data_IF_722218604086
#
_entry.id   IF_722218604086
#
_cell.length_a   1.000
_cell.length_b   1.000
_cell.length_c   1.000
_cell.angle_alpha   90.00
_cell.angle_beta   90.00
_cell.angle_gamma   90.00
#
_symmetry.space_group_name_H-M   'P 1'
#
loop_
_entity.id
_entity.type
_entity.pdbx_description
1 polymer ?
#
# COMPACT_ATOMS: atom_id res chain seq x y z
N UNK A 1 9.59 -15.58 -4.91
CA UNK A 1 8.51 -15.75 -5.98
C UNK A 1 8.29 -16.66 -6.15
N UNK A 2 8.84 -17.94 -6.18
CA UNK A 2 9.18 -19.53 -6.37
C UNK A 2 7.60 -20.24 -5.86
N UNK A 3 7.25 -19.54 -4.54
CA UNK A 3 6.16 -19.38 -3.58
C UNK A 3 5.27 -19.44 -4.05
N UNK A 4 4.84 -18.39 -5.22
CA UNK A 4 3.80 -17.50 -5.57
C UNK A 4 3.77 -17.17 -7.08
N UNK A 5 3.41 -18.86 -8.05
CA UNK A 5 3.65 -18.52 -9.24
C UNK A 5 3.10 -18.29 -10.31
N UNK A 6 1.56 -17.46 -9.36
CA UNK A 6 0.39 -16.24 -9.53
C UNK A 6 1.29 -14.87 -10.27
N UNK A 7 1.94 -14.95 -9.25
CA UNK A 7 2.33 -13.34 -9.40
C UNK A 7 3.79 -13.26 -10.20
N UNK A 8 4.00 -14.58 -10.69
CA UNK A 8 5.14 -14.04 -11.69
C UNK A 8 5.14 -13.21 -12.97
N UNK A 9 6.32 -12.34 -13.60
CA UNK A 9 5.95 -11.38 -14.68
C UNK A 9 4.95 -10.41 -14.63
N UNK A 10 4.59 -10.10 -13.22
CA UNK A 10 3.64 -8.50 -13.42
C UNK A 10 4.57 -7.71 -13.25
N UNK A 11 3.75 -6.79 -14.26
CA UNK A 11 4.26 -4.98 -14.50
C UNK A 11 3.26 -4.88 -13.04
N UNK A 12 3.83 -3.87 -11.92
CA UNK A 12 3.50 -3.63 -10.60
C UNK A 12 3.24 -2.15 -11.25
N UNK A 13 2.25 -2.04 -10.31
CA UNK A 13 2.14 -0.87 -10.04
C UNK A 13 2.87 0.86 -9.86
N UNK A 14 4.51 -0.03 -9.02
CA UNK A 14 5.51 0.58 -8.35
C UNK A 14 6.35 -0.19 -8.66
N UNK A 15 7.33 -0.37 -10.16
CA UNK A 15 8.37 -1.21 -10.14
C UNK A 15 9.62 -1.31 -9.53
N UNK A 16 9.67 -0.35 -8.24
CA UNK A 16 10.74 0.11 -7.88
C UNK A 16 9.97 -0.06 -6.59
N UNK A 17 9.28 -0.78 -5.95
CA UNK A 17 8.70 -1.07 -4.74
C UNK A 17 9.62 -1.32 -3.28
N UNK A 18 10.41 -2.14 -4.00
CA UNK A 18 11.53 -2.38 -3.07
C UNK A 18 12.32 -1.23 -2.67
N UNK A 19 12.51 -0.19 -3.17
CA UNK A 19 13.70 1.35 -2.48
C UNK A 19 12.89 1.83 -1.99
N UNK A 20 13.17 2.55 -0.77
CA UNK A 20 12.38 3.53 -0.35
C UNK A 20 12.35 4.74 -1.09
N UNK A 21 11.05 5.36 -1.50
CA UNK A 21 11.35 6.53 -2.21
C UNK A 21 9.61 7.32 -1.37
N UNK A 22 9.80 8.49 -1.69
CA UNK A 22 8.66 10.02 -1.49
C UNK A 22 7.26 9.09 -2.02
N UNK A 23 6.50 9.93 -1.06
CA UNK A 23 5.52 9.70 -1.56
C UNK A 23 4.94 10.58 -2.99
N UNK A 24 4.53 9.95 -4.10
CA UNK A 24 4.10 11.12 -5.07
C UNK A 24 2.67 11.66 -4.71
N UNK A 25 1.84 10.88 -4.59
CA UNK A 25 0.64 11.24 -4.31
C UNK A 25 -0.29 10.10 -3.27
N UNK A 26 -1.69 10.65 -2.85
CA UNK A 26 -2.14 9.82 -2.03
C UNK A 26 -3.40 10.20 -2.79
N UNK A 27 -4.15 8.24 -3.10
CA UNK A 27 -5.70 8.32 -4.08
C UNK A 27 -6.75 8.18 -2.72
N UNK A 28 -7.30 8.53 -2.39
CA UNK A 28 -8.85 8.63 -2.29
C UNK A 28 -9.39 7.68 -3.22
N UNK A 29 -10.34 6.42 -1.61
CA UNK A 29 -11.13 5.28 -2.30
C UNK A 29 -12.20 5.66 -3.03
N UNK A 30 -12.71 6.81 -3.21
CA UNK A 30 -13.65 7.45 -4.35
C UNK A 30 -13.18 6.87 -5.83
N UNK A 31 -12.09 6.77 -5.79
CA UNK A 31 -11.64 6.61 -7.38
C UNK A 31 -10.97 5.08 -7.20
N UNK A 32 -11.02 4.55 -6.19
CA UNK A 32 -10.69 2.52 -6.76
C UNK A 32 -12.02 2.38 -7.86
N UNK A 33 -13.19 2.58 -8.18
CA UNK A 33 -14.32 1.99 -9.06
C UNK A 33 -13.75 2.25 -10.37
N UNK A 34 -12.97 3.22 -10.30
CA UNK A 34 -12.44 4.41 -11.55
C UNK A 34 -11.02 3.63 -12.13
N UNK A 35 -9.70 3.40 -10.93
CA UNK A 35 -8.94 2.66 -11.70
C UNK A 35 -9.02 1.19 -11.11
N UNK A 36 -9.99 0.40 -10.65
CA UNK A 36 -9.74 -1.13 -10.45
C UNK A 36 -10.04 -1.95 -11.96
N UNK A 37 -8.88 -2.57 -12.72
CA UNK A 37 -9.53 -3.38 -14.10
C UNK A 37 -10.15 -4.78 -13.67
N UNK A 38 -10.56 -5.15 -14.58
CA UNK A 38 -11.15 -6.86 -14.59
C UNK A 38 -10.36 -7.72 -14.28
N UNK A 39 -9.30 -7.41 -14.13
CA UNK A 39 -8.45 -8.73 -14.22
C UNK A 39 -7.54 -9.09 -13.17
N UNK A 40 -7.52 -10.13 -12.31
CA UNK A 40 -7.36 -10.59 -11.13
C UNK A 40 -6.44 -12.02 -11.45
N UNK A 41 -5.19 -11.98 -10.66
CA UNK A 41 -4.63 -12.91 -10.47
C UNK A 41 -4.69 -13.85 -8.62
N UNK A 42 -5.53 -15.01 -9.07
CA UNK A 42 -5.52 -15.54 -7.36
C UNK A 42 -4.97 -16.74 -7.52
N UNK A 43 -4.03 -17.21 -6.22
CA UNK A 43 -3.44 -17.86 -6.06
C UNK A 43 -4.05 -19.62 -5.20
N UNK A 44 -3.62 -20.19 -4.45
CA UNK A 44 -4.20 -20.49 -3.64
C UNK A 44 -4.72 -20.06 -2.54
N UNK A 45 -6.12 -20.22 -1.56
CA UNK A 45 -6.25 -20.17 -0.46
C UNK A 45 -5.07 -19.69 0.26
N UNK A 46 -5.46 -18.44 1.36
CA UNK A 46 -4.63 -17.99 1.87
C UNK A 46 -3.05 -17.11 1.25
N UNK A 47 -3.04 -17.17 0.15
CA UNK A 47 -1.95 -16.79 -0.70
C UNK A 47 -2.68 -15.34 -1.34
N UNK A 48 -1.63 -14.03 -1.44
CA UNK A 48 -1.72 -13.29 -1.77
C UNK A 48 -2.33 -12.98 -3.43
N UNK A 49 -3.29 -12.02 -3.43
CA UNK A 49 -4.35 -11.99 -4.69
C UNK A 49 -3.17 -10.36 -5.71
N UNK A 50 -2.89 -10.51 -6.90
CA UNK A 50 -2.85 -9.72 -7.86
C UNK A 50 -3.56 -8.94 -8.43
N UNK A 51 -4.25 -7.15 -8.56
CA UNK A 51 -5.51 -6.92 -9.42
C UNK A 51 -4.99 -5.98 -10.04
N UNK A 52 -5.13 -6.26 -11.26
CA UNK A 52 -4.84 -4.85 -12.15
C UNK A 52 -5.70 -3.53 -12.20
N UNK A 53 -4.89 -2.66 -11.81
CA UNK A 53 -5.91 -1.08 -12.15
C UNK A 53 -4.88 -0.25 -13.27
N UNK A 54 -5.35 0.71 -13.70
CA UNK A 54 -5.11 1.52 -15.00
C UNK A 54 -3.30 1.49 -14.57
N UNK A 55 -2.81 1.85 -12.97
CA UNK A 55 -1.45 2.05 -12.93
C UNK A 55 -0.50 0.44 -12.95
N UNK A 56 -0.79 -0.10 -12.61
CA UNK A 56 -0.36 -1.33 -12.96
C UNK A 56 -1.19 -3.02 -11.86
N UNK A 57 0.07 -3.31 -11.74
CA UNK A 57 -0.90 -4.78 -10.71
C UNK A 57 -0.41 -4.38 -9.27
N UNK A 58 -1.55 -4.25 -8.59
CA UNK A 58 -1.28 -4.14 -7.31
C UNK A 58 -1.28 -5.55 -6.53
N UNK A 59 -0.55 -5.97 -5.64
CA UNK A 59 -0.54 -7.20 -4.59
C UNK A 59 -1.66 -7.33 -2.96
N UNK A 60 -2.36 -7.69 -2.94
CA UNK A 60 -3.25 -7.24 -1.92
C UNK A 60 -3.06 -8.70 -1.39
N UNK A 61 -3.66 -8.87 0.43
CA UNK A 61 -3.91 -10.07 0.97
C UNK A 61 -2.85 -10.22 1.83
N UNK A 62 -2.65 -11.94 2.42
CA UNK A 62 -1.22 -12.05 3.28
C UNK A 62 -0.68 -12.95 2.93
N UNK A 63 0.88 -12.30 3.07
CA UNK A 63 1.95 -13.33 2.92
C UNK A 63 2.19 -13.96 4.00
N UNK A 64 2.51 -15.16 4.07
CA UNK A 64 3.57 -16.05 4.98
C UNK A 64 5.04 -15.17 5.29
N UNK A 65 4.81 -14.02 6.46
CA UNK A 65 6.04 -13.90 6.75
C UNK A 65 6.87 -14.66 8.16
N UNK A 66 7.03 -15.43 7.70
CA UNK A 66 8.32 -16.04 8.63
C UNK A 66 8.98 -14.97 9.39
N UNK A 67 8.13 -14.83 10.61
CA UNK A 67 8.44 -13.73 11.73
C UNK A 67 10.39 -14.17 11.92
N UNK A 68 10.97 -13.24 11.54
CA UNK A 68 11.65 -12.94 12.23
C UNK A 68 11.86 -12.72 13.46
N UNK A 69 13.11 -13.44 14.38
CA UNK A 69 12.87 -13.04 15.81
C UNK A 69 13.49 -11.67 15.64
N UNK A 70 12.65 -10.48 16.53
CA UNK A 70 12.47 -9.34 17.10
C UNK A 70 12.54 -7.94 16.00
N UNK A 71 11.68 -7.14 16.09
CA UNK A 71 11.97 -5.80 15.69
C UNK A 71 11.72 -5.84 14.11
N UNK A 72 10.35 -6.55 14.03
CA UNK A 72 9.27 -5.69 12.77
C UNK A 72 7.91 -5.79 12.69
N UNK A 73 7.29 -4.91 13.49
CA UNK A 73 6.09 -4.81 13.39
C UNK A 73 6.03 -3.71 12.32
N UNK A 74 5.91 -4.89 10.90
CA UNK A 74 6.03 -3.72 9.75
C UNK A 74 4.38 -4.31 9.47
N UNK A 75 3.22 -4.48 10.13
CA UNK A 75 2.26 -4.04 9.75
C UNK A 75 1.86 -2.21 9.62
N UNK A 76 1.71 -2.46 8.05
CA UNK A 76 1.16 -0.99 7.61
C UNK A 76 -0.63 -1.12 8.47
N UNK A 77 -0.42 -1.40 9.81
CA UNK A 77 -1.50 -0.96 10.52
C UNK A 77 -0.78 0.13 11.54
N UNK A 78 -1.11 1.41 11.67
CA UNK A 78 -0.81 2.85 12.16
C UNK A 78 -1.36 2.96 13.63
N UNK A 79 -1.13 1.69 14.33
CA UNK A 79 -1.37 1.36 15.72
C UNK A 79 -0.66 2.47 16.48
N UNK A 80 -0.78 3.66 16.32
CA UNK A 80 0.07 4.51 17.13
C UNK A 80 -0.16 4.46 18.59
N UNK A 81 0.85 3.73 19.33
CA UNK A 81 0.08 4.17 20.98
C UNK A 81 0.86 5.23 21.58
N UNK A 82 0.15 5.98 21.72
CA UNK A 82 0.02 7.30 21.99
C UNK A 82 -1.49 8.05 22.60
N UNK A 83 -2.07 8.85 23.24
CA UNK A 83 -2.57 9.58 23.30
C UNK A 83 -3.32 10.28 21.60
N UNK A 84 -4.67 9.86 22.23
CA UNK A 84 -5.45 9.76 20.70
C UNK A 84 -5.89 11.81 19.86
N UNK A 85 -5.39 12.17 21.02
CA UNK A 85 -5.50 13.73 20.44
C UNK A 85 -4.18 14.28 20.00
N UNK A 86 -2.67 13.88 20.54
CA UNK A 86 -1.73 14.15 20.49
C UNK A 86 -1.54 13.50 18.35
N UNK A 87 -2.22 11.98 18.19
CA UNK A 87 -2.29 11.28 17.19
C UNK A 87 -2.71 12.38 16.06
N UNK A 88 -4.18 12.65 16.50
CA UNK A 88 -5.14 13.59 15.39
C UNK A 88 -4.33 14.62 14.86
N UNK A 89 -3.39 15.77 16.32
CA UNK A 89 -2.89 16.67 15.37
C UNK A 89 -1.88 16.80 14.65
N UNK A 90 -1.12 15.14 14.82
CA UNK A 90 -0.30 15.20 13.73
C UNK A 90 -0.35 15.17 12.79
N UNK A 91 -1.52 13.80 12.39
CA UNK A 91 -2.05 13.76 11.17
C UNK A 91 -2.36 15.22 10.76
N UNK A 92 -3.55 15.72 11.29
CA UNK A 92 -3.71 17.34 10.61
C UNK A 92 -2.76 18.15 10.22
N UNK A 93 -1.75 18.27 11.29
CA UNK A 93 -0.46 19.33 10.58
C UNK A 93 0.29 18.29 9.51
N UNK A 94 0.19 16.93 9.15
CA UNK A 94 0.74 16.30 8.18
C UNK A 94 -0.02 16.83 6.50
N UNK A 95 -1.20 16.68 6.82
CA UNK A 95 -2.30 16.71 5.58
C UNK A 95 -2.60 18.14 5.37
N UNK A 96 -2.11 18.80 5.58
CA UNK A 96 -2.39 20.65 5.44
C UNK A 96 -1.80 21.07 4.15
N UNK A 97 -2.15 21.41 3.11
CA UNK A 97 -1.66 21.48 1.96
C UNK A 97 -1.15 22.98 2.16
N UNK A 98 0.09 23.55 1.76
CA UNK A 98 0.21 24.88 1.82
C UNK A 98 -0.10 26.00 1.39
N UNK A 99 -0.47 26.40 2.17
CA UNK A 99 -1.03 27.82 1.22
C UNK A 99 -0.55 28.48 0.28
N UNK A 100 -0.74 28.55 -0.92
CA UNK A 100 -0.47 29.19 -1.80
C UNK A 100 -1.03 30.87 -1.80
N UNK A 101 0.03 31.63 -1.37
CA UNK A 101 0.06 33.25 -1.37
C UNK A 101 0.31 33.26 -3.63
N UNK A 102 -1.56 33.43 -3.64
CA UNK A 102 -1.32 34.13 -5.30
C UNK A 102 -1.56 35.68 -4.82
N UNK A 103 -0.17 35.92 -5.48
CA UNK A 103 -0.18 36.97 -5.03
C UNK A 103 -0.44 38.10 -6.48
#
# INVERSE_FOLDING_TARGET
LNKLPHLKNLVLADDKFYEPHDIDLLIGSELWPIIVGNKKRVGPPGTPVAIKTTLGYIVMGRTEIEILPESCNKDICFFSSGPLEELVEKFWSLERVPVCNIS
#
